data_IF_221800222869
#
_entry.id   IF_221800222869
#
_cell.length_a   1.000
_cell.length_b   1.000
_cell.length_c   1.000
_cell.angle_alpha   90.00
_cell.angle_beta   90.00
_cell.angle_gamma   90.00
#
_symmetry.space_group_name_H-M   'P 1'
#
loop_
_entity.id
_entity.type
_entity.pdbx_description
1 polymer ?
#
# COMPACT_ATOMS: atom_id res chain seq x y z
N UNK A 1 12.88 -14.30 -10.04
CA UNK A 1 12.15 -14.95 -8.95
C UNK A 1 13.07 -14.45 -7.65
N UNK A 2 14.63 -13.90 -7.97
CA UNK A 2 15.00 -13.01 -6.85
C UNK A 2 14.72 -11.74 -6.59
N UNK A 3 14.63 -10.82 -7.33
CA UNK A 3 14.18 -9.60 -8.22
C UNK A 3 13.65 -9.06 -7.94
N UNK A 4 12.04 -9.84 -8.24
CA UNK A 4 10.94 -9.37 -7.93
C UNK A 4 10.41 -8.97 -6.92
N UNK A 5 10.60 -9.45 -5.68
CA UNK A 5 10.47 -9.32 -4.31
C UNK A 5 10.97 -8.32 -3.63
N UNK A 6 12.06 -7.75 -4.05
CA UNK A 6 13.13 -7.06 -3.49
C UNK A 6 12.69 -5.65 -3.93
N UNK A 7 11.92 -6.08 -5.51
CA UNK A 7 11.26 -4.87 -6.22
C UNK A 7 10.40 -4.27 -4.94
N UNK A 8 9.10 -5.17 -4.45
CA UNK A 8 8.15 -5.18 -3.92
C UNK A 8 8.34 -4.81 -2.71
N UNK A 9 9.68 -5.35 -2.01
CA UNK A 9 9.84 -4.88 -0.58
C UNK A 9 10.03 -3.60 -0.56
N UNK A 10 11.22 -2.78 -1.62
CA UNK A 10 11.62 -1.63 -1.81
C UNK A 10 10.12 -0.62 -1.98
N UNK A 11 9.16 -0.92 -2.90
CA UNK A 11 8.43 -0.07 -2.84
C UNK A 11 7.44 -0.21 -1.66
N UNK A 12 7.00 -1.12 -1.01
CA UNK A 12 6.43 -1.26 0.08
C UNK A 12 7.20 0.04 1.29
N UNK A 13 8.72 -0.56 1.16
CA UNK A 13 9.71 0.74 2.61
C UNK A 13 9.48 1.99 1.66
N UNK A 14 8.99 2.57 0.64
CA UNK A 14 8.62 3.87 0.53
C UNK A 14 7.32 4.07 0.69
N UNK A 15 6.42 3.17 0.69
CA UNK A 15 5.07 3.19 1.02
C UNK A 15 4.86 3.83 2.07
N UNK A 16 5.13 2.49 3.00
CA UNK A 16 5.06 2.92 4.57
C UNK A 16 5.68 4.31 5.37
N UNK A 17 7.01 4.73 4.54
CA UNK A 17 7.63 6.04 4.96
C UNK A 17 6.62 7.17 4.30
N UNK A 18 5.50 6.96 3.51
CA UNK A 18 4.68 8.21 2.71
C UNK A 18 3.42 8.12 3.15
N UNK A 19 2.93 7.10 4.19
CA UNK A 19 1.62 6.86 5.16
C UNK A 19 2.15 7.54 6.15
N UNK A 20 3.60 7.33 6.87
CA UNK A 20 4.14 7.87 8.26
C UNK A 20 3.27 9.50 8.51
N UNK A 21 2.94 9.54 9.44
CA UNK A 21 2.11 11.12 9.77
C UNK A 21 0.58 10.65 8.99
N UNK A 22 0.34 9.99 8.66
CA UNK A 22 -1.40 9.81 7.77
C UNK A 22 -1.83 9.13 8.95
N UNK A 23 -1.19 7.65 8.94
CA UNK A 23 -1.48 6.43 9.58
C UNK A 23 -1.02 6.39 10.75
N UNK A 24 -1.60 5.63 11.69
CA UNK A 24 -1.33 5.56 13.03
C UNK A 24 -0.09 4.30 13.39
N UNK A 25 0.51 4.17 14.17
CA UNK A 25 1.39 3.40 14.14
C UNK A 25 0.91 1.62 14.31
N UNK A 26 -0.02 1.67 14.98
CA UNK A 26 -0.86 -0.04 14.97
C UNK A 26 -1.51 -0.20 13.72
N UNK A 27 -2.22 0.67 12.58
CA UNK A 27 -2.13 0.59 11.42
C UNK A 27 -0.52 0.27 10.02
N UNK A 28 0.09 0.58 10.72
CA UNK A 28 1.81 0.43 10.21
C UNK A 28 2.28 -0.26 10.36
N UNK A 29 2.19 -1.26 11.81
CA UNK A 29 2.61 -2.14 12.26
C UNK A 29 1.94 -3.59 11.26
N UNK A 30 0.03 -3.92 11.25
CA UNK A 30 -0.09 -4.45 10.74
C UNK A 30 0.30 -5.07 9.28
N UNK A 31 -0.20 -4.00 8.41
CA UNK A 31 0.79 -3.79 7.02
C UNK A 31 2.25 -4.60 7.22
N UNK A 32 3.10 -3.96 8.45
CA UNK A 32 4.17 -4.56 8.09
C UNK A 32 4.51 -5.89 8.65
N UNK A 33 3.57 -6.38 9.53
CA UNK A 33 3.37 -7.93 9.80
C UNK A 33 3.64 -8.96 8.31
N UNK A 34 2.58 -8.94 7.62
CA UNK A 34 2.25 -9.05 6.09
C UNK A 34 3.60 -8.78 5.41
N UNK A 35 4.06 -7.79 5.68
CA UNK A 35 5.40 -7.85 4.39
C UNK A 35 6.89 -8.75 5.13
N UNK A 36 6.45 -8.96 6.53
CA UNK A 36 7.49 -9.57 7.20
C UNK A 36 7.65 -11.06 6.71
N UNK A 37 6.10 -11.41 6.45
CA UNK A 37 5.81 -12.92 6.23
C UNK A 37 5.39 -13.18 4.86
N UNK A 38 5.88 -12.40 3.87
CA UNK A 38 6.08 -12.19 2.59
C UNK A 38 4.80 -12.07 2.14
N UNK A 39 3.46 -11.60 2.63
CA UNK A 39 2.20 -11.86 2.32
C UNK A 39 2.12 -10.43 1.68
N UNK A 40 2.54 -10.06 0.40
CA UNK A 40 2.73 -9.03 0.01
C UNK A 40 1.18 -8.28 -0.76
N UNK A 41 0.35 -9.17 -1.28
CA UNK A 41 -1.20 -9.12 -1.89
C UNK A 41 -2.00 -8.60 -0.98
N UNK A 42 -2.02 -9.42 0.68
CA UNK A 42 -2.92 -8.91 1.93
C UNK A 42 -2.36 -8.12 2.41
N UNK A 43 -1.04 -7.67 2.40
CA UNK A 43 -0.66 -6.18 2.79
C UNK A 43 -0.81 -5.07 2.13
N UNK A 44 -0.98 -4.95 0.52
CA UNK A 44 -1.59 -4.32 -0.04
C UNK A 44 -2.99 -3.87 0.07
N UNK A 45 -3.71 -4.91 0.48
CA UNK A 45 -5.41 -5.13 0.27
C UNK A 45 -5.87 -4.36 1.98
N UNK A 46 -5.06 -4.65 3.03
CA UNK A 46 -5.06 -3.97 4.18
C UNK A 46 -4.09 -2.40 3.92
N UNK A 47 -3.66 -1.99 3.49
CA UNK A 47 -3.32 -0.74 3.03
C UNK A 47 -4.48 0.32 2.81
N UNK A 48 -4.91 -0.89 1.27
CA UNK A 48 -6.37 -0.21 0.85
C UNK A 48 -7.53 -0.09 1.99
N UNK A 49 -8.15 -1.09 2.57
CA UNK A 49 -8.71 -1.05 3.67
C UNK A 49 -8.47 -0.15 4.40
N UNK A 50 -7.55 0.03 4.74
CA UNK A 50 -7.28 1.42 5.90
C UNK A 50 -7.68 2.42 5.62
N UNK A 51 -7.56 3.21 4.53
CA UNK A 51 -7.58 4.42 3.35
C UNK A 51 -9.21 4.07 3.36
N UNK A 52 -10.14 3.16 2.92
CA UNK A 52 -11.42 3.31 2.69
C UNK A 52 -12.21 3.06 4.16
N UNK A 53 -11.85 2.09 4.73
CA UNK A 53 -12.45 2.26 6.59
C UNK A 53 -12.26 3.22 7.18
N UNK A 54 -11.02 3.60 7.43
CA UNK A 54 -10.59 4.42 8.54
C UNK A 54 -10.73 6.35 7.76
N UNK A 55 -11.23 6.32 6.41
CA UNK A 55 -11.15 7.58 5.51
C UNK A 55 -10.12 8.21 5.62
N UNK A 56 -8.90 7.38 5.41
CA UNK A 56 -7.14 8.29 5.46
C UNK A 56 -7.12 8.43 4.42
N UNK A 57 -6.58 9.86 4.61
CA UNK A 57 -6.06 11.16 3.49
C UNK A 57 -4.40 10.30 2.95
N UNK A 58 -4.11 10.33 1.76
CA UNK A 58 -2.71 9.74 1.16
C UNK A 58 -2.34 10.92 0.12
N UNK A 59 -1.14 10.68 0.18
CA UNK A 59 -0.78 11.85 -0.49
C UNK A 59 -0.29 11.16 -2.32
N UNK A 60 -0.41 12.17 -3.50
CA UNK A 60 -0.44 11.65 -4.35
C UNK A 60 0.83 10.56 -4.79
N UNK A 61 2.11 10.61 -4.10
CA UNK A 61 3.23 9.55 -4.12
C UNK A 61 2.54 8.26 -3.17
N UNK A 62 2.14 8.39 -2.65
CA UNK A 62 1.46 7.13 -1.40
C UNK A 62 0.33 6.06 -3.02
N UNK A 63 -0.37 7.17 -3.08
CA UNK A 63 -1.39 6.81 -4.17
C UNK A 63 -0.17 6.00 -5.83
N UNK A 64 0.52 6.58 -6.23
CA UNK A 64 1.47 5.91 -7.42
C UNK A 64 2.28 5.02 -6.34
N UNK A 65 2.86 4.63 -5.12
CA UNK A 65 3.08 3.63 -4.84
C UNK A 65 2.36 2.46 -4.95
N UNK A 66 1.31 2.40 -4.27
CA UNK A 66 -0.02 1.65 -4.25
C UNK A 66 -0.35 1.16 -5.82
N UNK A 67 -0.18 1.79 -6.67
CA UNK A 67 -0.37 1.61 -8.50
C UNK A 67 0.81 0.74 -8.50
N UNK A 68 1.82 0.89 -8.27
CA UNK A 68 3.07 0.54 -8.46
C UNK A 68 2.81 -0.76 -8.08
N UNK A 69 2.78 -0.87 -6.75
CA UNK A 69 3.06 -2.60 -6.26
C UNK A 69 1.18 -3.33 -6.71
N UNK A 70 0.64 -2.68 -6.78
CA UNK A 70 -0.91 -3.75 -8.11
C UNK A 70 -0.10 -4.21 -9.32
N UNK A 71 0.57 -3.31 -10.03
CA UNK A 71 1.54 -3.91 -11.31
C UNK A 71 2.55 -4.84 -10.99
N UNK A 72 3.19 -4.38 -10.13
CA UNK A 72 4.39 -5.47 -9.65
C UNK A 72 3.63 -6.71 -9.35
N UNK A 73 2.45 -6.72 -8.53
CA UNK A 73 1.79 -8.24 -8.53
C UNK A 73 0.99 -8.57 -9.11
N UNK A 74 0.29 -8.22 -10.07
CA UNK A 74 -0.35 -8.53 -11.16
C UNK A 74 -1.79 -8.34 -10.62
N UNK A 75 -2.10 -7.63 -9.71
CA UNK A 75 -3.21 -7.49 -9.00
C UNK A 75 -4.01 -6.04 -9.82
N UNK A 76 -5.83 -6.58 -9.75
CA UNK A 76 -6.69 -6.04 -10.49
C UNK A 76 -6.88 -4.60 -10.67
N UNK A 77 -6.61 -3.41 -11.23
CA UNK A 77 -6.83 -2.49 -11.01
C UNK A 77 -7.97 -1.22 -10.70
N UNK A 78 -8.90 -2.13 -11.43
CA UNK A 78 -9.81 -1.24 -12.29
C UNK A 78 -11.03 -0.72 -11.17
N UNK A 79 -11.25 -0.94 -9.95
CA UNK A 79 -12.15 -0.77 -9.00
C UNK A 79 -11.65 0.39 -7.91
N UNK A 80 -10.32 0.04 -7.52
CA UNK A 80 -9.79 0.20 -6.31
C UNK A 80 -8.90 1.27 -7.16
N UNK A 81 -7.88 2.11 -7.81
CA UNK A 81 -8.08 2.89 -8.38
C UNK A 81 -8.82 3.95 -8.33
N UNK A 82 -9.65 4.62 -9.28
CA UNK A 82 -10.63 5.70 -9.10
C UNK A 82 -11.28 5.87 -7.81
N UNK A 83 -11.81 4.91 -6.40
CA UNK A 83 -11.74 5.22 -5.27
C UNK A 83 -11.30 5.67 -4.81
N UNK A 84 -9.86 5.13 -4.53
CA UNK A 84 -8.26 5.81 -3.93
C UNK A 84 -8.52 7.51 -4.18
N UNK A 85 -8.69 7.59 -5.47
CA UNK A 85 -8.70 9.04 -5.93
C UNK A 85 -9.30 10.23 -4.70
N UNK A 86 -10.60 9.43 -4.86
CA UNK A 86 -11.63 10.39 -3.61
C UNK A 86 -10.36 10.97 -2.06
N UNK A 87 -9.33 10.33 -1.82
CA UNK A 87 -8.68 9.96 -0.74
C UNK A 87 -7.26 11.28 -1.09
N UNK A 88 -7.20 11.46 -1.95
CA UNK A 88 -5.70 12.04 -2.48
C UNK A 88 -5.63 13.69 -1.71
N UNK A 89 -5.21 13.71 -1.14
CA UNK A 89 -4.31 15.46 -0.86
C UNK A 89 -3.25 16.00 -1.69
#
# INVERSE_FOLDING_TARGET
>A
MKADYQEIELVFSNLMKSLDGFFVPEELLEIKEFIDYGEYGLALETTIDIVFEERKLITNDSFNLIMKLSSLMHIDKNITSDRLKEFII
#
